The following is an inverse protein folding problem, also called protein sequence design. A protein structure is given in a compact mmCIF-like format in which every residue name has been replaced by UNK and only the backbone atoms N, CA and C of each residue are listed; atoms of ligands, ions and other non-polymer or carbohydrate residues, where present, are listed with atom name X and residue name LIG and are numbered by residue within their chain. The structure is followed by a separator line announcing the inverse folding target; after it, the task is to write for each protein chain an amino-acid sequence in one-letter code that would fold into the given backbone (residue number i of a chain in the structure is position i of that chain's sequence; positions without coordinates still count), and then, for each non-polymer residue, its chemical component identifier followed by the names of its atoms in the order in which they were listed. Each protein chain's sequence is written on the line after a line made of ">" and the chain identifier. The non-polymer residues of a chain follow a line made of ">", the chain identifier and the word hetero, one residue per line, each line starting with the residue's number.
data_IF_418546775923
#
_entry.id   IF_418546775923
#
_cell.length_a   1.000
_cell.length_b   1.000
_cell.length_c   1.000
_cell.angle_alpha   90.00
_cell.angle_beta   90.00
_cell.angle_gamma   90.00
#
_symmetry.space_group_name_H-M   'P 1'
#
loop_
_entity.id
_entity.type
_entity.pdbx_description
1 polymer ?
#
# COMPACT_ATOMS: atom_id res chain seq x y z
N UNK A 1 -31.37 -7.15 -5.45
CA UNK A 1 -30.91 -6.66 -5.62
C UNK A 1 -30.40 -6.55 -5.38
N UNK A 2 -30.39 -6.62 -5.74
CA UNK A 2 -29.42 -5.84 -5.54
C UNK A 2 -29.32 -5.43 -4.28
N UNK A 3 -27.57 -5.96 -4.59
CA UNK A 3 -27.11 -5.77 -3.16
C UNK A 3 -27.58 -4.23 -2.80
N UNK A 4 -28.05 -3.99 -2.06
CA UNK A 4 -28.49 -2.58 -2.00
C UNK A 4 -27.68 -2.02 -0.57
N UNK A 5 -27.34 -3.00 0.05
CA UNK A 5 -26.27 -2.33 1.16
C UNK A 5 -25.14 -2.51 0.84
N UNK A 6 -24.88 -1.68 -0.30
CA UNK A 6 -23.15 -0.97 -0.84
C UNK A 6 -22.81 -0.63 0.36
N UNK A 7 -21.60 -1.40 1.58
CA UNK A 7 -21.36 -0.06 2.57
C UNK A 7 -20.29 0.85 2.23
N UNK A 8 -20.15 2.11 2.85
CA UNK A 8 -19.84 3.15 2.00
C UNK A 8 -18.49 3.01 3.00
N UNK A 9 -17.49 2.39 1.99
CA UNK A 9 -15.99 2.61 2.18
C UNK A 9 -15.24 4.23 2.28
N UNK A 10 -15.13 4.87 3.34
CA UNK A 10 -14.90 5.97 4.19
C UNK A 10 -13.61 6.06 2.32
N UNK A 11 -12.34 5.76 2.58
CA UNK A 11 -11.49 5.61 1.79
C UNK A 11 -11.54 5.14 0.44
N UNK A 12 -11.44 5.52 -0.62
CA UNK A 12 -11.82 5.20 -2.02
C UNK A 12 -10.64 4.77 -2.49
N UNK A 13 -9.46 6.01 -2.37
CA UNK A 13 -8.09 5.70 -2.81
C UNK A 13 -7.01 6.59 -2.02
N UNK A 14 -5.67 6.30 -1.73
CA UNK A 14 -4.73 7.55 -1.47
C UNK A 14 -3.94 7.36 -2.42
N UNK A 15 -3.53 8.49 -2.68
CA UNK A 15 -1.87 8.77 -3.57
C UNK A 15 -0.33 8.67 -2.50
N UNK A 16 0.28 8.24 -3.46
CA UNK A 16 1.50 8.06 -2.89
C UNK A 16 2.43 9.05 -4.37
N UNK A 17 3.73 9.77 -3.73
CA UNK A 17 4.32 10.38 -4.93
C UNK A 17 5.47 9.50 -5.36
N UNK A 18 5.93 8.80 -6.44
CA UNK A 18 6.62 7.64 -7.35
C UNK A 18 7.79 8.69 -8.62
N UNK A 19 9.01 8.11 -8.59
CA UNK A 19 9.52 8.49 -9.40
C UNK A 19 9.44 8.17 -10.75
N UNK A 20 8.90 6.81 -11.09
CA UNK A 20 9.19 5.78 -11.73
C UNK A 20 7.75 5.09 -12.20
N UNK A 21 6.38 5.49 -12.94
CA UNK A 21 5.18 4.80 -12.26
C UNK A 21 5.09 3.49 -13.10
N UNK A 22 5.54 3.01 -14.29
CA UNK A 22 5.73 1.47 -14.52
C UNK A 22 6.99 1.07 -13.31
N UNK A 23 7.99 1.43 -12.58
CA UNK A 23 8.62 0.60 -11.58
C UNK A 23 7.15 0.61 -10.65
N UNK A 24 6.42 1.25 -10.01
CA UNK A 24 5.66 1.23 -9.22
C UNK A 24 4.67 0.86 -9.15
N UNK A 25 3.79 0.47 -10.16
CA UNK A 25 2.76 -0.09 -10.77
C UNK A 25 3.27 -1.89 -10.50
N UNK A 26 4.62 -2.05 -11.02
CA UNK A 26 4.79 -3.15 -10.71
C UNK A 26 4.87 -4.20 -9.85
N UNK A 27 5.84 -2.67 -9.06
CA UNK A 27 5.95 -3.08 -7.39
C UNK A 27 4.61 -3.31 -6.65
N UNK A 28 3.73 -2.61 -6.62
CA UNK A 28 2.40 -2.66 -5.93
C UNK A 28 1.30 -3.89 -6.62
N UNK A 29 1.95 -4.14 -7.41
CA UNK A 29 0.82 -5.23 -8.51
C UNK A 29 1.24 -6.68 -7.99
N UNK A 30 2.95 -6.46 -7.80
CA UNK A 30 3.23 -7.92 -7.34
C UNK A 30 3.34 -7.99 -6.10
N UNK A 31 3.01 -6.69 -5.20
CA UNK A 31 3.52 -7.25 -3.76
C UNK A 31 2.18 -7.73 -3.20
N UNK A 32 0.92 -7.00 -3.65
CA UNK A 32 -0.54 -7.42 -3.26
C UNK A 32 -1.50 -7.91 -4.28
N UNK A 33 -1.05 -8.89 -5.27
CA UNK A 33 -1.44 -9.72 -6.14
C UNK A 33 -2.57 -8.62 -6.89
N UNK A 34 -2.68 -7.60 -6.97
CA UNK A 34 -3.62 -6.63 -7.21
C UNK A 34 -3.47 -6.09 -9.21
N UNK A 35 -4.32 -5.64 -9.27
CA UNK A 35 -4.76 -4.97 -10.95
C UNK A 35 -4.49 -3.71 -11.03
N UNK A 36 -4.23 -3.18 -11.94
CA UNK A 36 -4.34 -1.71 -12.25
C UNK A 36 -5.81 -1.34 -12.55
N UNK A 37 -6.72 -0.63 -12.10
CA UNK A 37 -8.03 -0.23 -12.51
C UNK A 37 -8.03 1.10 -13.35
N UNK A 38 -7.19 1.96 -13.02
CA UNK A 38 -7.38 2.96 -14.07
C UNK A 38 -5.70 3.59 -14.11
N UNK A 39 -5.56 3.76 -15.55
CA UNK A 39 -4.07 4.35 -15.65
C UNK A 39 -4.65 5.88 -16.61
N UNK A 40 -4.39 6.78 -15.97
CA UNK A 40 -4.36 7.97 -17.00
C UNK A 40 -2.71 8.50 -17.31
N UNK A 41 -1.69 7.59 -16.69
CA UNK A 41 -0.55 8.00 -17.61
C UNK A 41 0.31 8.52 -16.64
N UNK A 42 0.04 9.67 -15.41
CA UNK A 42 0.55 10.10 -14.38
C UNK A 42 0.15 9.35 -13.48
N UNK A 43 -0.87 9.07 -13.14
CA UNK A 43 -1.39 8.24 -12.15
C UNK A 43 -2.00 6.89 -12.67
N UNK A 44 -1.56 5.91 -11.89
CA UNK A 44 -1.97 5.08 -11.60
C UNK A 44 -2.88 4.39 -10.62
N UNK A 45 -4.22 3.88 -10.57
CA UNK A 45 -4.95 2.89 -9.31
C UNK A 45 -4.98 1.87 -8.78
N UNK A 46 -4.13 0.98 -8.37
CA UNK A 46 -4.02 -0.41 -7.97
C UNK A 46 -4.97 -0.92 -7.10
N UNK A 47 -5.81 -1.71 -7.21
CA UNK A 47 -6.56 -2.56 -6.14
C UNK A 47 -7.11 -4.28 -6.79
N UNK A 48 -7.63 -4.47 -5.86
CA UNK A 48 -8.51 -5.71 -6.26
C UNK A 48 -9.68 -5.49 -7.43
N UNK A 49 -10.44 -4.87 -7.41
CA UNK A 49 -11.42 -3.91 -8.19
C UNK A 49 -11.65 -2.78 -7.84
N UNK A 50 -12.43 -2.06 -8.81
CA UNK A 50 -13.07 -0.40 -8.67
C UNK A 50 -13.27 0.30 -7.58
N UNK A 51 -14.41 -1.12 -7.04
CA UNK A 51 -15.08 -0.89 -5.81
C UNK A 51 -14.46 -0.96 -4.33
N UNK A 52 -12.94 -1.23 -4.31
CA UNK A 52 -12.35 -1.89 -3.35
C UNK A 52 -11.59 -0.29 -3.22
N UNK A 53 -10.91 -0.58 -1.63
CA UNK A 53 -10.06 0.47 -1.71
C UNK A 53 -9.04 0.31 -2.34
N UNK A 54 -8.02 1.24 -3.04
CA UNK A 54 -7.07 1.32 -4.24
C UNK A 54 -5.70 2.07 -3.42
N UNK A 55 -4.73 1.73 -4.07
CA UNK A 55 -3.49 2.53 -3.79
C UNK A 55 -3.32 3.26 -5.26
N UNK A 56 -3.14 4.40 -5.18
CA UNK A 56 -2.55 5.48 -6.54
C UNK A 56 -1.24 5.70 -6.78
N UNK A 57 -0.49 5.52 -7.29
CA UNK A 57 1.41 6.31 -7.55
C UNK A 57 1.18 7.30 -8.78
N UNK A 58 1.76 8.05 -8.39
CA UNK A 58 1.44 9.02 -8.94
C UNK A 58 2.56 10.02 -9.15
N UNK A 59 3.34 10.60 -10.55
CA UNK A 59 4.44 11.48 -10.22
C UNK A 59 3.77 12.84 -9.63
N UNK A 60 4.45 13.37 -8.83
CA UNK A 60 3.59 14.61 -8.01
C UNK A 60 2.95 15.97 -9.46
N UNK A 61 1.46 16.11 -8.82
CA UNK A 61 0.96 16.99 -10.11
C UNK A 61 1.75 17.92 -10.35
N UNK A 62 2.12 18.79 -9.34
CA UNK A 62 3.31 20.26 -9.89
C UNK A 62 4.81 19.55 -10.36
N UNK A 63 4.79 18.34 -10.67
CA UNK A 63 6.31 18.80 -11.81
C UNK A 63 7.10 18.24 -10.93
N UNK A 64 7.37 18.68 -9.64
CA UNK A 64 8.63 18.71 -8.69
C UNK A 64 8.71 16.96 -8.02
N UNK A 65 10.08 16.63 -7.54
CA UNK A 65 10.32 15.53 -7.28
C UNK A 65 9.36 14.77 -6.72
N UNK A 66 9.23 13.72 -5.70
CA UNK A 66 8.33 13.29 -4.88
C UNK A 66 9.17 13.28 -3.28
N UNK A 67 8.01 13.55 -2.48
CA UNK A 67 8.65 13.67 -1.51
C UNK A 67 7.56 12.61 -0.61
N UNK A 68 8.44 12.08 0.57
CA UNK A 68 8.03 10.76 0.91
C UNK A 68 7.35 11.17 2.70
N UNK A 69 7.68 12.40 3.09
CA UNK A 69 6.98 12.94 4.28
C UNK A 69 7.52 12.87 5.46
N UNK A 70 7.01 13.14 6.31
CA UNK A 70 7.62 12.59 7.64
C UNK A 70 5.96 12.36 8.73
N UNK A 71 5.51 11.12 9.21
CA UNK A 71 4.66 11.00 9.65
C UNK A 71 3.18 10.28 8.86
N UNK A 72 3.51 10.28 7.13
CA UNK A 72 2.86 9.96 6.33
C UNK A 72 2.71 8.12 5.94
N UNK A 73 2.36 7.65 6.48
CA UNK A 73 1.86 6.30 6.36
C UNK A 73 0.48 5.74 5.55
N UNK A 74 0.75 4.54 4.80
CA UNK A 74 -0.13 3.74 4.27
C UNK A 74 -0.44 2.14 5.12
N UNK A 75 -1.21 1.80 5.73
CA UNK A 75 -1.38 0.40 6.27
C UNK A 75 -2.28 -0.20 5.56
N UNK A 76 -1.54 -1.95 5.21
CA UNK A 76 -2.43 -2.78 4.54
C UNK A 76 -2.84 -3.59 5.76
N UNK A 77 -3.93 -4.00 5.78
CA UNK A 77 -4.58 -5.18 6.83
C UNK A 77 -4.13 -6.37 6.41
N UNK A 78 -3.67 -7.42 7.37
CA UNK A 78 -3.31 -8.90 6.79
C UNK A 78 -4.80 -9.54 7.33
N UNK A 79 -4.60 -10.75 6.93
CA UNK A 79 -6.21 -11.54 7.53
C UNK A 79 -5.40 -12.88 8.81
N UNK A 80 -3.65 -12.22 8.64
CA UNK A 80 -2.99 -13.11 10.30
C UNK A 80 -1.65 -12.91 10.02
N UNK A 81 -1.16 -12.87 11.09
CA UNK A 81 -0.03 -12.70 11.87
C UNK A 81 1.50 -13.17 10.90
N UNK A 82 0.70 -14.72 10.51
CA UNK A 82 1.70 -14.95 9.08
C UNK A 82 1.55 -14.06 7.98
N UNK A 83 0.84 -13.78 7.63
CA UNK A 83 0.62 -12.83 6.44
C UNK A 83 1.19 -11.58 6.70
N UNK A 84 1.30 -11.08 8.13
CA UNK A 84 2.24 -9.74 7.51
C UNK A 84 3.89 -10.40 7.86
N UNK A 85 4.07 -11.24 8.64
CA UNK A 85 5.43 -11.78 8.35
C UNK A 85 6.19 -11.82 6.60
N UNK A 86 4.83 -12.63 5.84
CA UNK A 86 5.09 -13.48 4.38
C UNK A 86 5.08 -11.94 3.56
N UNK A 87 3.91 -11.13 4.39
CA UNK A 87 3.92 -9.80 3.03
C UNK A 87 5.38 -8.46 3.41
N UNK A 88 5.96 -8.97 4.51
CA UNK A 88 6.85 -7.96 4.95
C UNK A 88 8.16 -8.35 3.98
N UNK A 89 8.24 -9.95 4.13
CA UNK A 89 9.23 -10.63 3.31
C UNK A 89 9.42 -10.65 1.87
N UNK A 90 7.97 -10.80 0.95
CA UNK A 90 7.50 -10.60 -0.29
C UNK A 90 8.39 -8.60 -0.69
N UNK A 91 7.95 -7.93 -0.15
CA UNK A 91 8.11 -6.62 -0.03
C UNK A 91 9.70 -6.33 -0.27
N UNK A 92 10.53 -6.94 0.99
CA UNK A 92 11.88 -7.14 0.89
C UNK A 92 12.60 -7.59 -0.69
N UNK A 93 12.12 -8.34 -0.93
CA UNK A 93 12.37 -9.24 -2.09
C UNK A 93 12.11 -8.40 -3.48
N UNK A 94 11.11 -7.56 -3.41
CA UNK A 94 10.85 -6.57 -4.28
C UNK A 94 11.55 -5.58 -4.62
N UNK A 95 12.46 -5.26 -3.69
CA UNK A 95 12.96 -3.97 -3.42
C UNK A 95 12.71 -2.84 -2.31
N UNK A 96 11.97 -3.16 -1.54
CA UNK A 96 11.72 -2.31 -0.35
C UNK A 96 12.97 -2.23 0.75
N UNK A 97 12.75 -1.50 1.60
CA UNK A 97 13.73 -1.66 2.68
C UNK A 97 12.69 -1.60 4.29
N UNK A 98 13.47 -2.26 4.92
CA UNK A 98 12.95 -2.51 6.36
C UNK A 98 12.81 -1.45 7.33
N UNK A 99 12.08 -1.05 7.90
CA UNK A 99 11.54 -0.22 8.92
C UNK A 99 11.19 -0.85 10.18
N UNK A 100 10.93 -2.04 10.02
CA UNK A 100 10.43 -2.16 11.25
C UNK A 100 10.20 -3.86 10.81
N UNK A 101 10.61 -5.13 11.27
CA UNK A 101 10.34 -6.42 11.36
C UNK A 101 9.26 -6.30 12.04
N UNK A 102 8.24 -7.76 11.38
CA UNK A 102 7.11 -8.29 11.89
C UNK A 102 7.23 -8.27 13.85
N UNK A 103 5.93 -8.03 14.13
CA UNK A 103 6.28 -8.01 16.19
C UNK A 103 5.11 -7.67 16.44
N UNK A 104 4.59 -7.69 17.66
CA UNK A 104 3.74 -7.19 18.72
C UNK A 104 4.25 -5.50 19.05
N UNK A 105 3.36 -5.15 18.36
CA UNK A 105 3.80 -3.21 18.76
C UNK A 105 3.01 -2.56 20.24
N UNK A 106 1.46 -3.33 19.93
CA UNK A 106 0.95 -2.95 21.20
C UNK A 106 0.36 -4.29 21.50
N UNK A 107 0.31 -4.49 23.01
CA UNK A 107 0.40 -5.77 23.15
C UNK A 107 -1.27 -6.33 22.87
N UNK A 108 -2.03 -7.56 22.38
CA UNK A 108 -3.19 -7.48 22.69
C UNK A 108 -3.73 -7.20 21.68
N UNK A 109 -3.23 -6.12 21.37
CA UNK A 109 -4.52 -4.61 19.97
C UNK A 109 -3.45 -4.76 18.65
N UNK A 110 -2.07 -4.88 18.68
CA UNK A 110 -1.26 -4.23 17.41
C UNK A 110 0.03 -5.09 16.79
N UNK A 111 -0.56 -5.83 15.93
CA UNK A 111 0.80 -6.58 15.35
C UNK A 111 1.10 -6.13 14.03
N UNK A 112 2.64 -5.69 13.72
CA UNK A 112 2.45 -4.85 12.18
C UNK A 112 4.20 -4.81 11.77
N UNK A 113 4.39 -5.10 10.47
CA UNK A 113 5.80 -4.59 9.94
C UNK A 113 5.58 -3.60 9.25
N UNK A 114 6.79 -3.17 9.51
CA UNK A 114 6.65 -2.05 8.37
C UNK A 114 8.34 -1.71 7.08
N UNK A 115 7.83 -1.11 6.10
CA UNK A 115 8.83 -0.84 4.98
C UNK A 115 9.11 0.34 4.44
N UNK A 116 9.87 0.95 3.31
CA UNK A 116 10.11 1.77 2.53
C UNK A 116 9.70 1.61 1.78
N UNK A 117 8.95 1.95 0.34
CA UNK A 117 8.92 1.13 -0.74
C UNK A 117 10.22 1.79 -1.57
N UNK A 118 10.28 1.53 -2.82
CA UNK A 118 11.85 1.85 -3.46
C UNK A 118 11.42 3.31 -3.64
N UNK A 119 10.71 4.09 -3.25
CA UNK A 119 10.80 5.92 -3.55
C UNK A 119 10.78 6.26 -1.71
N UNK A 120 10.71 5.36 -1.14
CA UNK A 120 10.78 5.43 0.38
C UNK A 120 9.66 6.30 1.07
N UNK A 121 8.32 5.59 0.13
CA UNK A 121 7.26 5.95 1.04
C UNK A 121 7.19 4.76 2.43
N UNK A 122 6.64 5.25 3.12
CA UNK A 122 6.41 4.07 4.43
C UNK A 122 5.28 3.63 4.03
N UNK A 123 5.17 2.11 4.28
CA UNK A 123 4.27 1.38 4.13
C UNK A 123 4.10 0.50 5.86
N UNK A 124 2.60 -0.29 6.06
CA UNK A 124 2.78 -1.13 6.63
C UNK A 124 1.53 -2.61 6.89
N UNK A 125 2.37 -3.34 7.15
CA UNK A 125 1.19 -4.41 6.80
C UNK A 125 0.78 -4.81 8.33
N UNK A 126 -0.01 -5.32 8.84
CA UNK A 126 -0.79 -5.25 10.05
C UNK A 126 -2.41 -6.29 10.55
N UNK A 127 -2.20 -6.23 11.37
CA UNK A 127 -3.40 -7.12 11.43
C UNK A 127 -3.65 -6.59 13.13
N UNK A 128 -5.17 -6.44 13.52
CA UNK A 128 -5.58 -6.33 15.14
C UNK A 128 -5.27 -7.42 16.08
N UNK A 129 -5.17 -7.33 17.13
CA UNK A 129 -4.91 -8.62 17.54
C UNK A 129 -3.43 -9.55 18.62
#
# INVERSE_FOLDING_TARGET
>A
MYSTSKEIIMIGYSTIGVKDIEKAKKFYCDLFDATVQVDVGRLAMIGKSADAPMIAVCTPYNGNAPECGNGTMVAYTMSSKDEVKAKHAKALSLGATDEGEPGQRIDDVFYGAYVRDPDGNKIAFYIFG
#
